data_IF_099109495251
#
_entry.id   IF_099109495251
#
_cell.length_a   1.000
_cell.length_b   1.000
_cell.length_c   1.000
_cell.angle_alpha   90.00
_cell.angle_beta   90.00
_cell.angle_gamma   90.00
#
_symmetry.space_group_name_H-M   'P 1'
#
loop_
_entity.id
_entity.type
_entity.pdbx_description
1 polymer ?
#
# COMPACT_ATOMS: atom_id res chain seq x y z
N UNK A 1 14.49 -12.57 -38.67
CA UNK A 1 13.78 -12.50 -37.77
C UNK A 1 13.10 -13.78 -36.66
N UNK A 2 13.27 -13.72 -35.32
CA UNK A 2 12.86 -14.99 -34.68
C UNK A 2 11.81 -14.57 -34.10
N UNK A 3 10.85 -15.83 -34.89
CA UNK A 3 9.60 -15.10 -33.87
C UNK A 3 9.41 -15.91 -33.13
N UNK A 4 9.36 -15.56 -31.38
CA UNK A 4 9.41 -16.04 -30.19
C UNK A 4 7.96 -16.06 -29.90
N UNK A 5 7.47 -17.20 -30.01
CA UNK A 5 6.17 -18.05 -29.94
C UNK A 5 5.73 -18.78 -28.39
N UNK A 6 4.92 -18.60 -27.86
CA UNK A 6 4.28 -19.00 -26.68
C UNK A 6 4.99 -19.36 -25.71
N UNK A 7 5.96 -20.30 -25.07
CA UNK A 7 6.32 -20.23 -23.78
C UNK A 7 7.50 -19.36 -23.71
N UNK A 8 8.51 -19.14 -24.90
CA UNK A 8 9.03 -18.47 -24.31
C UNK A 8 8.87 -16.64 -24.09
N UNK A 9 7.53 -16.33 -24.62
CA UNK A 9 6.97 -15.54 -24.51
C UNK A 9 6.61 -15.04 -22.89
N UNK A 10 5.78 -16.34 -22.89
CA UNK A 10 5.13 -16.71 -21.10
C UNK A 10 6.45 -16.21 -20.15
N UNK A 11 7.84 -17.03 -20.66
CA UNK A 11 9.16 -16.80 -20.03
C UNK A 11 9.48 -15.28 -19.57
N UNK A 12 9.54 -14.77 -21.07
CA UNK A 12 9.76 -13.45 -21.04
C UNK A 12 8.79 -12.33 -19.95
N UNK A 13 7.53 -12.52 -20.35
CA UNK A 13 6.40 -11.99 -19.76
C UNK A 13 6.99 -12.17 -17.99
N UNK A 14 7.17 -13.03 -17.59
CA UNK A 14 7.14 -13.69 -16.09
C UNK A 14 8.24 -13.03 -15.78
N UNK A 15 9.24 -12.89 -16.61
CA UNK A 15 10.47 -11.66 -15.78
C UNK A 15 10.51 -10.39 -15.90
N UNK A 16 9.66 -9.75 -16.62
CA UNK A 16 9.43 -8.67 -16.91
C UNK A 16 8.48 -8.55 -16.01
N UNK A 17 7.18 -9.20 -15.72
CA UNK A 17 6.73 -8.69 -14.38
C UNK A 17 7.23 -8.61 -12.99
N UNK A 18 7.98 -10.15 -12.76
CA UNK A 18 8.75 -10.04 -11.78
C UNK A 18 9.73 -8.83 -11.66
N UNK A 19 10.53 -8.52 -12.61
CA UNK A 19 11.38 -6.97 -12.75
C UNK A 19 10.69 -5.67 -11.95
N UNK A 20 9.29 -5.38 -13.18
CA UNK A 20 8.73 -4.61 -12.71
C UNK A 20 7.96 -4.57 -11.28
N UNK A 21 7.53 -5.38 -10.51
CA UNK A 21 7.13 -6.04 -9.25
C UNK A 21 8.40 -5.43 -7.96
N UNK A 22 9.13 -6.10 -8.45
CA UNK A 22 10.86 -5.90 -7.67
C UNK A 22 10.93 -4.32 -7.80
N UNK A 23 11.11 -4.08 -8.90
CA UNK A 23 11.30 -2.11 -9.23
C UNK A 23 10.35 -1.58 -8.37
N UNK A 24 9.16 -1.37 -8.71
CA UNK A 24 8.49 -0.44 -8.07
C UNK A 24 8.02 -1.07 -6.52
N UNK A 25 8.42 -1.96 -6.33
CA UNK A 25 8.54 -2.00 -4.40
C UNK A 25 9.51 -1.00 -3.95
N UNK A 26 10.88 -1.48 -4.48
CA UNK A 26 12.07 -0.69 -4.53
C UNK A 26 11.93 0.73 -4.55
N UNK A 27 11.06 1.39 -5.54
CA UNK A 27 10.93 3.00 -5.74
C UNK A 27 10.03 3.08 -4.19
N UNK A 28 8.27 2.65 -4.23
CA UNK A 28 7.79 2.88 -3.30
C UNK A 28 8.56 3.27 -2.09
N UNK A 29 9.26 1.69 -1.76
CA UNK A 29 10.32 2.24 -0.31
C UNK A 29 11.46 2.98 -0.24
N UNK A 30 12.02 3.19 -1.47
CA UNK A 30 12.92 5.18 -1.39
C UNK A 30 11.99 5.71 -1.09
N UNK A 31 10.74 5.73 -1.88
CA UNK A 31 10.60 7.54 -1.58
C UNK A 31 9.21 7.55 -0.46
N UNK A 32 9.55 6.37 0.92
CA UNK A 32 8.89 6.32 1.84
C UNK A 32 10.16 6.96 2.92
N UNK A 33 10.34 7.81 2.63
CA UNK A 33 11.37 9.04 3.71
C UNK A 33 10.31 9.17 4.84
N UNK A 34 10.17 8.55 5.69
CA UNK A 34 9.78 8.76 7.51
C UNK A 34 7.86 9.03 7.04
N UNK A 35 7.27 8.49 5.88
CA UNK A 35 5.75 8.61 6.09
C UNK A 35 5.77 7.99 4.57
N UNK A 36 4.37 6.55 4.90
CA UNK A 36 4.15 6.09 3.30
C UNK A 36 4.11 6.73 1.48
N UNK A 37 4.34 6.50 0.91
CA UNK A 37 4.20 6.20 -0.13
C UNK A 37 2.66 7.23 -0.85
N UNK A 38 2.90 8.30 -1.53
CA UNK A 38 1.94 9.34 -1.58
C UNK A 38 1.06 9.66 -0.50
N UNK A 39 1.30 9.36 0.62
CA UNK A 39 0.54 10.07 1.69
C UNK A 39 1.14 11.58 2.01
N UNK A 40 -0.06 12.51 2.67
CA UNK A 40 0.66 13.89 3.12
C UNK A 40 0.93 13.69 4.25
N UNK A 41 1.93 14.28 4.53
CA UNK A 41 2.90 14.68 6.21
C UNK A 41 1.90 14.70 6.64
N UNK A 42 1.15 14.03 8.21
CA UNK A 42 0.94 14.94 9.09
C UNK A 42 1.13 14.34 10.66
N UNK A 43 1.33 15.49 11.24
CA UNK A 43 1.33 15.38 12.84
C UNK A 43 0.73 14.11 13.43
N UNK A 44 0.80 13.67 14.72
CA UNK A 44 0.44 12.55 15.71
C UNK A 44 -1.04 13.05 15.39
N UNK A 45 -1.16 14.15 15.88
CA UNK A 45 -2.60 14.19 16.28
C UNK A 45 -3.45 14.49 15.25
N UNK A 46 -2.83 15.06 14.04
CA UNK A 46 -3.65 15.15 12.45
C UNK A 46 -3.91 14.04 12.29
N UNK A 47 -3.07 13.11 12.53
CA UNK A 47 -3.35 11.88 11.89
C UNK A 47 -4.72 10.69 12.73
N UNK A 48 -4.51 11.24 14.03
CA UNK A 48 -6.24 10.62 15.05
C UNK A 48 -7.05 11.13 14.47
N UNK A 49 -7.06 12.59 14.61
CA UNK A 49 -8.27 13.67 14.03
C UNK A 49 -8.65 13.42 12.86
N UNK A 50 -8.31 12.78 11.85
CA UNK A 50 -8.25 12.50 10.82
C UNK A 50 -8.72 11.13 10.39
N UNK A 51 -8.52 10.61 10.92
CA UNK A 51 -9.34 8.79 11.60
C UNK A 51 -10.52 8.97 12.29
N UNK A 52 -10.30 9.76 12.92
CA UNK A 52 -11.74 9.58 13.58
C UNK A 52 -12.68 10.43 13.23
N UNK A 53 -12.67 10.83 11.90
CA UNK A 53 -13.40 12.12 11.45
C UNK A 53 -13.52 11.32 9.91
N UNK A 54 -12.95 10.00 9.66
CA UNK A 54 -13.03 9.26 8.13
C UNK A 54 -14.73 8.71 7.80
N UNK A 55 -15.29 9.61 7.09
CA UNK A 55 -16.40 8.43 6.68
C UNK A 55 -15.79 7.34 5.63
N UNK A 56 -17.45 6.56 5.63
CA UNK A 56 -17.22 5.18 4.59
C UNK A 56 -16.43 5.59 3.32
N UNK A 57 -16.82 6.61 3.03
CA UNK A 57 -16.28 6.61 1.67
C UNK A 57 -15.08 7.20 1.72
N UNK A 58 -13.85 7.97 2.68
CA UNK A 58 -12.90 7.91 2.77
C UNK A 58 -12.27 6.68 3.47
N UNK A 59 -12.91 5.38 4.12
CA UNK A 59 -12.48 4.49 4.03
C UNK A 59 -12.30 3.51 2.66
N UNK A 60 -13.23 3.77 1.69
CA UNK A 60 -13.56 2.85 0.39
C UNK A 60 -11.84 3.39 -0.38
N UNK A 61 -11.72 5.06 -0.47
CA UNK A 61 -10.86 5.55 -1.20
C UNK A 61 -9.51 4.32 -0.25
N UNK A 62 -8.99 4.72 0.88
CA UNK A 62 -8.32 4.08 1.21
C UNK A 62 -7.92 2.98 0.63
N UNK A 63 -8.43 2.17 0.99
CA UNK A 63 -8.41 0.25 0.63
C UNK A 63 -8.06 0.19 -0.66
N UNK A 64 -8.46 0.74 -1.65
CA UNK A 64 -8.22 1.22 -2.80
C UNK A 64 -7.12 1.94 -3.20
N UNK A 65 -6.23 2.48 -2.56
CA UNK A 65 -5.22 3.16 -2.63
C UNK A 65 -4.23 2.10 -2.37
N UNK A 66 -4.23 1.41 -0.93
CA UNK A 66 -3.63 -0.04 -0.90
C UNK A 66 -4.08 -0.73 -1.06
N UNK A 67 -5.06 -0.97 -2.11
CA UNK A 67 -4.72 -2.15 -3.57
C UNK A 67 -3.99 -2.07 -4.48
N UNK A 68 -4.36 -0.74 -4.65
CA UNK A 68 -3.36 -0.37 -5.88
C UNK A 68 -1.75 -0.36 -5.53
N UNK A 69 -1.07 -0.12 -4.02
CA UNK A 69 0.14 0.19 -3.83
C UNK A 69 0.77 -1.41 -3.85
N UNK A 70 -0.11 -2.44 -3.99
CA UNK A 70 -0.01 -4.09 -4.41
C UNK A 70 -0.62 -4.03 -6.38
N UNK A 71 -0.87 -3.41 -7.20
CA UNK A 71 -0.92 -3.73 -8.25
C UNK A 71 -0.02 -4.66 -9.05
N UNK A 72 -0.58 -5.93 -9.61
CA UNK A 72 0.02 -6.66 -10.01
C UNK A 72 0.84 -8.12 -9.49
N UNK A 73 0.56 -7.92 -8.09
CA UNK A 73 0.70 -8.78 -6.78
C UNK A 73 0.10 -9.98 -6.98
N UNK A 74 -0.22 -10.97 -7.02
CA UNK A 74 -0.96 -12.84 -6.78
C UNK A 74 -2.08 -12.70 -5.61
N UNK A 75 -1.44 -11.40 -4.79
CA UNK A 75 -1.89 -11.67 -3.14
C UNK A 75 -2.40 -9.98 -2.86
N UNK A 76 -2.21 -8.91 -3.66
CA UNK A 76 -2.32 -7.52 -3.12
C UNK A 76 -3.51 -7.40 -2.56
N UNK A 77 -4.65 -7.86 -2.85
CA UNK A 77 -5.94 -7.96 -1.65
C UNK A 77 -5.69 -8.15 0.22
N UNK A 78 -5.33 -9.38 -0.06
CA UNK A 78 -4.28 -9.84 1.16
C UNK A 78 -3.52 -8.70 1.86
N UNK A 79 -2.53 -8.35 0.87
CA UNK A 79 -1.68 -7.17 1.63
C UNK A 79 -2.25 -6.06 2.06
N UNK A 80 -2.66 -5.42 0.99
CA UNK A 80 -3.76 -4.76 0.88
C UNK A 80 -4.75 -4.19 2.57
N UNK A 81 -5.05 -5.20 2.93
CA UNK A 81 -5.73 -5.81 4.08
C UNK A 81 -5.15 -6.31 5.48
N UNK A 82 -4.38 -6.33 5.10
CA UNK A 82 -2.90 -6.49 6.11
C UNK A 82 -2.46 -4.72 6.93
N UNK A 83 -2.31 -4.00 5.83
CA UNK A 83 -1.80 -2.77 5.82
C UNK A 83 -2.93 -1.68 6.72
N UNK A 84 -3.68 -1.94 6.18
CA UNK A 84 -4.97 -1.65 6.37
C UNK A 84 -5.77 -2.01 7.99
N UNK A 85 -5.40 -3.17 8.93
CA UNK A 85 -5.46 -3.72 9.90
C UNK A 85 -4.48 -2.80 10.69
N UNK A 86 -3.29 -3.17 10.19
CA UNK A 86 -1.86 -2.23 11.13
C UNK A 86 -2.56 -1.34 11.01
N UNK A 87 -2.23 -0.23 10.51
CA UNK A 87 -3.02 1.31 10.32
C UNK A 87 -4.20 1.80 11.30
N UNK A 88 -5.08 0.55 11.47
CA UNK A 88 -6.26 0.89 12.21
C UNK A 88 -6.04 0.57 13.65
N UNK A 89 -5.24 -0.67 13.51
CA UNK A 89 -4.08 -0.86 15.27
C UNK A 89 -3.70 0.12 15.65
N UNK A 90 -2.92 0.74 14.70
CA UNK A 90 -1.74 1.92 15.18
C UNK A 90 -2.51 2.97 15.83
N UNK A 91 -3.67 3.40 14.77
CA UNK A 91 -4.25 5.07 15.00
C UNK A 91 -5.77 4.41 16.72
N UNK A 92 -6.22 3.16 16.60
CA UNK A 92 -6.39 3.23 17.53
C UNK A 92 -5.61 3.11 18.98
N UNK A 93 -4.59 2.90 18.84
CA UNK A 93 -3.20 2.91 19.73
C UNK A 93 -2.98 4.56 20.16
N UNK A 94 -2.94 5.04 18.83
CA UNK A 94 -2.59 6.76 19.46
C UNK A 94 -3.69 7.33 19.82
N UNK A 95 -5.01 7.12 19.60
CA UNK A 95 -6.00 8.01 19.56
C UNK A 95 -6.43 7.44 21.18
N UNK A 96 -6.51 6.01 22.22
CA UNK A 96 -7.03 5.76 23.04
C UNK A 96 -5.64 6.05 24.44
N UNK A 97 -4.46 5.64 23.55
CA UNK A 97 -2.99 5.99 24.77
C UNK A 97 -3.05 7.27 25.24
N UNK A 98 -3.55 8.54 24.85
CA UNK A 98 -3.54 9.66 25.15
C UNK A 98 -4.64 9.98 25.83
N UNK A 99 -5.93 9.16 25.81
CA UNK A 99 -6.57 9.33 26.87
C UNK A 99 -6.63 9.08 28.46
N UNK A 100 -5.36 8.38 28.63
CA UNK A 100 -4.91 7.70 29.95
C UNK A 100 -4.13 8.55 30.97
N UNK A 101 -4.23 10.03 30.44
CA UNK A 101 -3.53 10.72 31.27
C UNK A 101 -4.49 11.88 31.16
#
# INVERSE_FOLDING_TARGET
MTLITGPKLDEVAEVVRQWYLTTRGKLIAALEEGYPYGSAPLTPREQVERFLAMSPEDWNRLATKLVDRYRGQPNAETLARKDLEDYVAKMNREAFSRRAV
#
